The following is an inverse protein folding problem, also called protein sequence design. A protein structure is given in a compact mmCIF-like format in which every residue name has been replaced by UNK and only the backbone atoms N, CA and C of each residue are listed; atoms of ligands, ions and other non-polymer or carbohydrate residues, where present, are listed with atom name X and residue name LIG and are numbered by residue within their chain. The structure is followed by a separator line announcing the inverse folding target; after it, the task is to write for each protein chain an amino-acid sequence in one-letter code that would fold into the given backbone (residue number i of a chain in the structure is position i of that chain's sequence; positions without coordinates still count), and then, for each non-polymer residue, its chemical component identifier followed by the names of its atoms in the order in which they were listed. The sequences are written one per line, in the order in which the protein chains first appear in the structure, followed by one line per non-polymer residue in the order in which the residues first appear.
data_IF_738333005241
#
_entry.id   IF_738333005241
#
_cell.length_a   1.000
_cell.length_b   1.000
_cell.length_c   1.000
_cell.angle_alpha   90.00
_cell.angle_beta   90.00
_cell.angle_gamma   90.00
#
_symmetry.space_group_name_H-M   'P 1'
#
loop_
_entity.id
_entity.type
_entity.pdbx_description
1 polymer ?
#
# COMPACT_ATOMS: atom_id res chain seq x y z
N UNK A 1 4.85 -26.03 -17.46
CA UNK A 1 3.91 -25.36 -17.13
C UNK A 1 2.63 -26.25 -17.25
N UNK A 2 1.92 -26.78 -15.94
CA UNK A 2 1.01 -28.09 -16.12
C UNK A 2 -0.18 -27.74 -16.80
N UNK A 3 -1.27 -28.73 -17.54
CA UNK A 3 -2.41 -28.33 -18.14
C UNK A 3 -3.36 -27.73 -17.44
N UNK A 4 -3.08 -27.84 -15.45
CA UNK A 4 -4.06 -27.56 -14.55
C UNK A 4 -3.54 -25.83 -14.53
N UNK A 5 -2.40 -25.44 -14.66
CA UNK A 5 -2.10 -23.84 -14.70
C UNK A 5 -2.61 -23.46 -15.47
N UNK A 6 -2.65 -23.68 -17.11
CA UNK A 6 -3.13 -22.93 -18.31
C UNK A 6 -4.77 -23.18 -17.78
N UNK A 7 -5.30 -23.52 -17.48
CA UNK A 7 -7.08 -24.10 -17.04
C UNK A 7 -6.88 -22.52 -16.19
N UNK A 8 -6.16 -22.84 -15.41
CA UNK A 8 -6.65 -21.63 -13.82
C UNK A 8 -6.10 -20.33 -14.63
N UNK A 9 -5.15 -20.30 -14.81
CA UNK A 9 -5.00 -18.84 -16.09
C UNK A 9 -5.98 -18.23 -16.39
N UNK A 10 -6.63 -19.45 -17.99
CA UNK A 10 -7.90 -18.92 -18.57
C UNK A 10 -8.90 -18.28 -17.66
N UNK A 11 -9.51 -19.10 -16.46
CA UNK A 11 -10.45 -18.71 -15.89
C UNK A 11 -10.31 -17.89 -15.42
N UNK A 12 -9.08 -17.09 -14.81
CA UNK A 12 -8.44 -15.73 -14.52
C UNK A 12 -8.71 -14.73 -15.50
N UNK A 13 -7.97 -15.00 -16.55
CA UNK A 13 -8.57 -14.05 -17.37
C UNK A 13 -10.36 -14.09 -17.76
N UNK A 14 -10.84 -14.78 -18.13
CA UNK A 14 -12.46 -14.62 -17.89
C UNK A 14 -12.91 -14.24 -17.35
N UNK A 15 -12.44 -14.07 -15.74
CA UNK A 15 -12.93 -13.35 -14.45
C UNK A 15 -12.55 -11.84 -14.41
N UNK A 16 -11.77 -11.56 -15.40
CA UNK A 16 -11.03 -10.32 -15.61
C UNK A 16 -11.89 -9.41 -16.37
N UNK A 17 -12.52 -10.00 -17.49
CA UNK A 17 -12.87 -10.02 -18.81
C UNK A 17 -12.08 -9.34 -19.97
N UNK A 18 -10.84 -10.32 -19.64
CA UNK A 18 -9.74 -10.29 -20.65
C UNK A 18 -10.33 -11.18 -21.63
N UNK A 19 -11.07 -11.48 -21.61
CA UNK A 19 -11.08 -13.14 -22.35
C UNK A 19 -12.41 -13.03 -22.69
N UNK A 20 -13.13 -13.30 -23.52
CA UNK A 20 -14.96 -13.82 -24.04
C UNK A 20 -14.90 -15.31 -23.72
N UNK A 21 -16.01 -15.19 -22.86
CA UNK A 21 -16.42 -17.02 -22.41
C UNK A 21 -17.02 -17.69 -23.80
N UNK A 22 -16.38 -17.30 -24.75
CA UNK A 22 -17.12 -18.05 -26.13
C UNK A 22 -15.89 -19.13 -26.40
N UNK A 23 -16.90 -20.75 -27.39
CA UNK A 23 -15.92 -21.99 -27.53
C UNK A 23 -14.73 -21.42 -28.01
N UNK A 24 -14.38 -20.02 -28.71
CA UNK A 24 -13.16 -19.36 -29.52
C UNK A 24 -12.94 -18.19 -28.36
N UNK A 25 -11.99 -18.20 -27.19
CA UNK A 25 -12.12 -17.16 -26.16
C UNK A 25 -10.87 -17.06 -27.40
N UNK A 26 -11.68 -15.30 -27.34
CA UNK A 26 -10.51 -13.95 -28.00
C UNK A 26 -10.69 -13.08 -26.60
N UNK A 27 -9.37 -12.23 -27.10
CA UNK A 27 -8.96 -11.30 -26.28
C UNK A 27 -10.04 -9.94 -27.03
N UNK A 28 -10.54 -9.54 -25.04
CA UNK A 28 -11.65 -8.57 -25.39
C UNK A 28 -10.78 -7.11 -25.88
N UNK A 29 -11.29 -5.37 -25.80
CA UNK A 29 -10.57 -4.61 -25.70
C UNK A 29 -9.98 -4.24 -24.86
N UNK A 30 -10.44 -4.48 -23.82
CA UNK A 30 -9.79 -4.43 -21.79
C UNK A 30 -8.80 -5.61 -22.33
N UNK A 31 -8.78 -6.39 -22.77
CA UNK A 31 -7.57 -7.53 -22.40
C UNK A 31 -6.32 -6.78 -23.27
N UNK A 32 -6.76 -6.53 -24.43
CA UNK A 32 -6.16 -5.45 -25.26
C UNK A 32 -5.41 -4.41 -24.71
N UNK A 33 -5.90 -3.76 -23.71
CA UNK A 33 -5.43 -2.39 -23.17
C UNK A 33 -4.28 -2.71 -21.98
N UNK A 34 -4.92 -3.88 -21.11
CA UNK A 34 -4.27 -4.65 -20.09
C UNK A 34 -3.07 -5.02 -20.54
N UNK A 35 -2.92 -5.73 -21.84
CA UNK A 35 -1.51 -6.20 -22.16
C UNK A 35 -0.40 -5.18 -22.56
N UNK A 36 -0.61 -4.08 -22.53
CA UNK A 36 0.35 -2.81 -22.76
C UNK A 36 0.89 -2.66 -21.39
N UNK A 37 0.32 -3.03 -20.37
CA UNK A 37 1.01 -2.64 -19.35
C UNK A 37 1.77 -4.11 -18.70
N UNK A 38 3.25 -3.55 -18.16
CA UNK A 38 4.08 -4.67 -17.63
C UNK A 38 3.97 -5.47 -16.16
N UNK A 39 2.16 -5.10 -16.44
CA UNK A 39 1.84 -5.42 -14.54
C UNK A 39 0.90 -6.75 -14.53
N UNK A 40 0.93 -7.48 -13.56
CA UNK A 40 -0.11 -8.64 -13.31
C UNK A 40 -1.67 -7.83 -13.84
N UNK A 41 -2.17 -8.80 -14.80
CA UNK A 41 -3.46 -8.36 -15.03
C UNK A 41 -4.49 -7.84 -13.83
N UNK A 42 -4.72 -8.52 -12.86
CA UNK A 42 -5.58 -7.33 -11.72
C UNK A 42 -4.82 -5.98 -11.92
N UNK A 43 -3.63 -5.51 -11.27
CA UNK A 43 -3.49 -4.53 -11.24
C UNK A 43 -3.61 -3.65 -12.62
N UNK A 44 -3.03 -4.13 -13.48
CA UNK A 44 -3.55 -3.57 -14.86
C UNK A 44 -5.07 -2.88 -15.45
N UNK A 45 -5.95 -4.52 -14.77
CA UNK A 45 -7.29 -4.19 -14.78
C UNK A 45 -8.04 -2.57 -14.04
N UNK A 46 -7.12 -2.71 -12.80
CA UNK A 46 -7.45 -1.70 -11.70
C UNK A 46 -7.40 -0.39 -12.38
N UNK A 47 -5.86 -0.05 -13.10
CA UNK A 47 -5.13 0.69 -13.70
C UNK A 47 -6.71 1.28 -14.86
N UNK A 48 -6.98 0.47 -15.80
CA UNK A 48 -7.98 1.00 -16.83
C UNK A 48 -8.70 1.59 -16.04
N UNK A 49 -9.81 0.73 -15.15
CA UNK A 49 -10.75 0.92 -14.60
C UNK A 49 -10.41 2.63 -13.90
N UNK A 50 -9.26 3.30 -13.36
CA UNK A 50 -9.42 3.97 -12.38
C UNK A 50 -8.76 5.31 -13.17
N UNK A 51 -8.97 4.90 -14.86
CA UNK A 51 -8.82 6.20 -15.57
C UNK A 51 -10.14 6.66 -16.01
N UNK A 52 -10.82 5.07 -16.10
CA UNK A 52 -12.89 6.12 -16.54
C UNK A 52 -13.05 6.40 -15.06
N UNK A 53 -12.53 6.01 -14.56
CA UNK A 53 -13.49 7.36 -13.16
C UNK A 53 -12.60 8.23 -12.42
N UNK A 54 -11.44 9.01 -13.53
CA UNK A 54 -10.92 9.81 -13.16
C UNK A 54 -10.27 10.07 -11.66
N UNK A 55 -9.98 8.91 -10.99
CA UNK A 55 -9.41 8.39 -9.96
C UNK A 55 -7.93 7.78 -10.09
N UNK A 56 -7.34 8.12 -11.20
CA UNK A 56 -5.43 7.53 -12.31
C UNK A 56 -4.93 7.61 -11.37
N UNK A 57 -4.78 9.13 -10.62
CA UNK A 57 -3.32 9.49 -9.76
C UNK A 57 -3.07 8.33 -8.46
N UNK A 58 -4.46 8.63 -7.88
CA UNK A 58 -4.48 7.44 -6.28
C UNK A 58 -4.31 6.22 -6.77
N UNK A 59 -4.51 5.70 -8.22
CA UNK A 59 -4.93 3.90 -7.60
C UNK A 59 -3.08 3.64 -8.58
N UNK A 60 -2.68 4.83 -9.47
CA UNK A 60 -0.89 4.37 -9.80
C UNK A 60 -0.29 4.04 -8.01
N UNK A 61 -0.28 5.21 -7.24
CA UNK A 61 0.39 4.91 -6.34
C UNK A 61 0.26 4.01 -5.48
N UNK A 62 -1.40 3.30 -5.22
CA UNK A 62 -1.45 2.11 -4.48
C UNK A 62 -0.71 0.80 -5.29
N UNK A 63 -1.22 0.70 -6.87
CA UNK A 63 -0.52 -0.22 -7.70
C UNK A 63 1.15 -0.09 -7.66
N UNK A 64 1.49 1.06 -7.24
CA UNK A 64 3.09 0.88 -7.21
C UNK A 64 3.52 0.35 -5.56
N UNK A 65 2.65 0.57 -4.77
CA UNK A 65 3.17 -0.20 -3.83
C UNK A 65 2.80 -1.75 -3.09
N UNK A 66 1.84 -1.26 -4.28
CA UNK A 66 1.44 -3.37 -4.12
C UNK A 66 2.17 -3.96 -4.75
N UNK A 67 2.98 -3.35 -5.92
CA UNK A 67 4.69 -3.68 -6.79
C UNK A 67 5.61 -3.85 -6.00
N UNK A 68 5.47 -3.34 -4.71
CA UNK A 68 7.15 -3.38 -4.19
C UNK A 68 6.77 -4.17 -3.31
N UNK A 69 5.65 -4.61 -2.23
CA UNK A 69 5.48 -5.23 -1.11
C UNK A 69 5.41 -4.24 0.08
N UNK A 70 5.96 -4.82 0.85
CA UNK A 70 5.90 -4.73 2.31
C UNK A 70 6.68 -3.28 2.65
N UNK A 71 5.76 -1.96 3.16
CA UNK A 71 6.20 -0.81 2.86
C UNK A 71 5.82 -0.25 4.09
N UNK A 72 5.44 -0.92 5.46
CA UNK A 72 5.89 -0.64 6.76
C UNK A 72 6.18 -1.54 7.61
N UNK A 73 6.98 -1.30 8.48
CA UNK A 73 7.86 -1.82 9.65
C UNK A 73 6.69 -2.69 10.13
N UNK A 74 6.57 -3.95 10.66
CA UNK A 74 5.64 -4.32 11.57
C UNK A 74 6.17 -3.87 13.18
N UNK A 75 5.26 -4.70 13.75
CA UNK A 75 5.59 -4.77 15.41
C UNK A 75 6.41 -5.64 16.00
N UNK A 76 6.31 -6.71 15.27
CA UNK A 76 7.12 -7.83 15.65
C UNK A 76 8.94 -7.65 15.16
N UNK A 77 8.85 -6.72 14.62
CA UNK A 77 10.24 -6.72 13.83
C UNK A 77 11.03 -5.33 14.61
N UNK A 78 10.16 -4.26 15.49
CA UNK A 78 10.52 -3.56 16.53
C UNK A 78 10.83 -4.29 17.67
N UNK A 79 10.08 -5.44 17.93
CA UNK A 79 10.78 -6.45 18.98
C UNK A 79 11.51 -6.90 18.83
N UNK A 80 12.63 -6.77 19.29
CA UNK A 80 14.01 -7.57 19.03
C UNK A 80 14.17 -8.24 20.42
N UNK A 81 13.07 -9.28 20.63
CA UNK A 81 13.07 -9.99 21.81
C UNK A 81 13.51 -11.15 21.16
N UNK A 82 14.88 -11.56 21.54
CA UNK A 82 15.20 -13.06 20.66
C UNK A 82 14.50 -13.50 21.58
N UNK A 83 14.00 -14.99 20.78
CA UNK A 83 12.78 -16.03 21.49
C UNK A 83 13.76 -16.97 22.55
N UNK A 84 14.07 -16.23 24.22
CA UNK A 84 14.91 -16.91 25.26
C UNK A 84 14.96 -16.41 26.17
N UNK A 85 14.99 -14.83 26.19
CA UNK A 85 14.81 -14.58 27.59
C UNK A 85 13.13 -14.54 28.17
N UNK A 86 12.72 -15.68 29.32
CA UNK A 86 11.41 -15.58 29.75
C UNK A 86 11.67 -14.56 30.84
N UNK A 87 10.75 -13.48 30.76
CA UNK A 87 10.75 -12.89 31.47
C UNK A 87 10.07 -13.50 32.56
N UNK A 88 9.66 -13.20 34.16
CA UNK A 88 9.03 -13.21 35.25
C UNK A 88 8.20 -12.39 34.98
N UNK A 89 7.15 -12.81 35.33
CA UNK A 89 6.02 -12.39 35.03
C UNK A 89 5.63 -10.89 35.89
N UNK A 90 5.05 -9.49 35.39
CA UNK A 90 3.88 -8.78 35.53
C UNK A 90 3.38 -7.96 34.43
N UNK A 91 2.31 -9.17 34.12
CA UNK A 91 1.03 -9.10 33.41
C UNK A 91 0.57 -7.64 34.09
N UNK A 92 0.75 -6.63 33.78
CA UNK A 92 -0.22 -5.60 33.91
C UNK A 92 -0.77 -5.39 32.35
N UNK A 93 -1.89 -6.08 32.37
CA UNK A 93 -2.94 -6.26 31.20
C UNK A 93 -3.97 -4.85 30.91
N UNK A 94 -3.02 -4.07 30.13
CA UNK A 94 -3.49 -2.78 29.97
C UNK A 94 -3.78 -3.59 28.28
N UNK A 95 -5.25 -3.42 28.52
CA UNK A 95 -6.51 -3.47 27.62
C UNK A 95 -6.26 -2.44 26.58
N UNK A 96 -5.85 -2.15 25.44
CA UNK A 96 -5.30 -1.60 24.61
C UNK A 96 -6.54 -1.33 23.74
N UNK A 97 -8.17 -1.02 24.24
CA UNK A 97 -9.21 -1.29 23.46
C UNK A 97 -10.24 0.11 23.78
N UNK A 98 -9.80 0.88 24.73
CA UNK A 98 -10.50 1.92 25.39
C UNK A 98 -9.67 2.53 25.95
N UNK A 99 -9.01 4.01 25.24
CA UNK A 99 -8.62 5.21 25.88
C UNK A 99 -8.05 6.30 24.99
N UNK A 100 -9.13 6.82 24.17
CA UNK A 100 -8.42 8.49 23.82
C UNK A 100 -8.10 8.94 25.10
N UNK A 101 -6.89 8.93 25.44
CA UNK A 101 -6.18 9.50 26.80
C UNK A 101 -5.39 10.36 26.24
N UNK A 102 -5.48 11.77 26.08
CA UNK A 102 -4.20 12.93 26.15
C UNK A 102 -3.41 12.12 27.11
N UNK A 103 -1.95 11.85 27.00
CA UNK A 103 -1.19 13.02 28.03
C UNK A 103 0.25 13.22 27.32
N UNK A 104 0.41 14.88 27.10
CA UNK A 104 1.73 15.24 26.33
C UNK A 104 2.91 14.40 26.66
N UNK A 105 4.21 14.66 26.23
CA UNK A 105 5.35 14.62 26.42
C UNK A 105 6.05 14.44 27.83
N UNK A 106 5.90 12.94 27.94
CA UNK A 106 7.18 12.46 29.02
C UNK A 106 8.32 12.35 27.86
N UNK A 107 8.86 13.35 27.98
CA UNK A 107 10.10 13.75 26.97
C UNK A 107 11.44 12.36 27.09
N UNK A 108 11.93 12.26 26.08
CA UNK A 108 12.88 11.68 25.84
C UNK A 108 14.24 11.78 26.94
N UNK A 109 14.37 12.62 27.42
CA UNK A 109 15.67 13.41 28.64
C UNK A 109 15.57 12.48 29.72
N UNK A 110 14.23 11.89 30.19
CA UNK A 110 14.23 11.01 31.06
C UNK A 110 14.99 9.45 31.36
N UNK A 111 15.17 8.87 29.66
CA UNK A 111 15.50 7.76 29.96
C UNK A 111 17.24 8.23 30.34
N UNK A 112 17.52 9.15 30.09
CA UNK A 112 19.09 9.30 30.13
C UNK A 112 19.40 9.32 31.75
N UNK A 113 18.36 9.30 32.95
CA UNK A 113 18.80 9.09 34.40
C UNK A 113 18.38 8.00 34.72
N UNK A 114 18.36 6.57 34.42
CA UNK A 114 17.93 5.09 34.74
C UNK A 114 19.62 4.44 34.26
N UNK A 115 20.46 4.38 35.83
CA UNK A 115 21.36 3.37 35.20
C UNK A 115 20.88 2.40 35.05
N UNK A 116 19.89 1.91 35.29
CA UNK A 116 19.66 0.37 35.23
C UNK A 116 19.51 -0.60 33.93
N UNK A 117 20.66 -0.93 33.17
CA UNK A 117 20.27 -1.17 31.85
C UNK A 117 18.91 -1.79 31.18
N UNK A 118 18.57 -2.41 31.76
CA UNK A 118 17.42 -3.97 31.79
C UNK A 118 16.29 -2.73 32.02
N UNK A 119 16.27 -1.92 32.83
CA UNK A 119 14.91 -0.92 32.84
C UNK A 119 14.83 -0.30 31.65
N UNK A 120 16.18 0.74 31.29
CA UNK A 120 16.36 1.18 30.48
C UNK A 120 16.44 1.08 28.77
N UNK A 121 16.60 -0.59 28.74
CA UNK A 121 15.79 -1.31 27.24
C UNK A 121 14.46 -1.22 27.19
N UNK A 122 13.65 -2.09 28.79
CA UNK A 122 12.23 -2.02 28.84
C UNK A 122 11.35 -0.34 28.62
N UNK A 123 12.09 0.26 29.18
CA UNK A 123 10.95 2.02 28.74
C UNK A 123 11.76 2.70 27.26
N UNK A 124 12.97 2.09 26.47
CA UNK A 124 12.85 2.29 25.42
C UNK A 124 12.07 1.63 24.32
N UNK A 125 11.79 0.51 24.77
CA UNK A 125 10.73 -0.72 23.75
C UNK A 125 9.40 0.19 23.99
N UNK A 126 8.95 0.37 25.35
CA UNK A 126 7.69 0.86 25.69
C UNK A 126 7.81 2.54 24.43
N UNK A 127 8.59 3.34 24.71
CA UNK A 127 8.45 4.78 24.06
C UNK A 127 8.53 4.07 22.54
N UNK A 128 9.16 3.13 21.90
CA UNK A 128 9.13 3.09 20.65
C UNK A 128 7.95 2.46 19.97
N UNK A 129 6.81 1.54 20.94
CA UNK A 129 5.83 1.39 20.38
C UNK A 129 4.41 2.34 20.48
N UNK A 130 4.87 3.08 21.69
CA UNK A 130 4.04 4.58 21.59
C UNK A 130 4.24 5.18 20.09
N UNK A 131 5.59 5.58 20.50
CA UNK A 131 6.08 6.53 18.91
C UNK A 131 5.35 5.80 17.55
N UNK A 132 5.28 4.16 17.56
CA UNK A 132 4.80 3.39 16.22
C UNK A 132 3.48 3.68 16.34
N UNK A 133 2.64 3.62 17.34
CA UNK A 133 1.15 3.50 17.62
C UNK A 133 0.85 4.69 16.76
N UNK A 134 1.28 6.10 17.56
CA UNK A 134 1.48 7.55 17.41
C UNK A 134 0.87 7.74 15.31
N UNK A 135 2.12 7.22 15.15
CA UNK A 135 2.20 7.27 14.01
C UNK A 135 1.55 6.80 12.88
N UNK A 136 1.27 5.48 12.93
CA UNK A 136 -0.26 4.28 12.79
C UNK A 136 -1.53 5.18 12.93
N UNK A 137 -1.56 5.78 13.73
CA UNK A 137 -2.86 6.50 13.65
C UNK A 137 -2.85 7.63 12.75
N UNK A 138 -1.84 8.38 12.86
CA UNK A 138 -1.77 9.46 11.49
C UNK A 138 -2.05 9.10 10.36
N UNK A 139 -1.84 7.60 9.88
CA UNK A 139 -1.40 7.75 8.67
C UNK A 139 -3.08 6.64 8.38
N UNK A 140 -3.72 6.42 9.18
CA UNK A 140 -5.53 5.74 9.41
C UNK A 140 -5.88 7.04 9.09
N UNK A 141 -5.68 8.03 9.46
CA UNK A 141 -7.16 9.40 9.56
C UNK A 141 -8.06 9.49 8.49
N UNK A 142 -7.60 8.48 6.87
CA UNK A 142 -8.51 8.32 6.03
C UNK A 142 -10.02 7.93 6.29
N UNK A 143 -9.25 6.58 6.58
CA UNK A 143 -10.15 5.22 6.91
C UNK A 143 -9.52 3.98 7.57
N UNK A 144 -9.48 3.89 8.64
CA UNK A 144 -9.35 3.08 9.60
C UNK A 144 -9.23 1.66 9.10
N UNK A 145 -10.10 1.33 8.44
CA UNK A 145 -10.58 -0.16 8.24
C UNK A 145 -9.68 -0.25 6.63
N UNK A 146 -9.34 0.37 5.70
CA UNK A 146 -8.34 0.37 4.90
C UNK A 146 -7.31 0.43 4.74
N UNK A 147 -6.12 -0.48 4.61
CA UNK A 147 -4.90 -0.33 4.36
C UNK A 147 -4.38 -0.11 3.30
N UNK A 148 -5.15 0.50 2.53
CA UNK A 148 -4.75 0.54 1.21
C UNK A 148 -4.76 1.96 1.23
N UNK A 149 -6.19 2.95 2.19
CA UNK A 149 -5.81 4.53 2.07
C UNK A 149 -4.87 4.66 2.69
N UNK A 150 -4.40 3.30 3.82
CA UNK A 150 -2.92 3.95 4.98
C UNK A 150 -1.97 4.11 4.05
N UNK A 151 -1.52 2.92 3.17
CA UNK A 151 -0.74 3.38 2.14
C UNK A 151 -0.31 4.38 1.42
N UNK A 152 -1.72 5.08 0.57
CA UNK A 152 -1.86 6.20 -0.05
C UNK A 152 -1.96 7.42 0.95
N UNK A 153 -1.84 7.71 1.80
CA UNK A 153 -1.37 8.71 2.86
C UNK A 153 0.20 8.66 2.88
N UNK A 154 0.96 7.82 3.12
CA UNK A 154 2.47 8.14 3.77
C UNK A 154 2.66 7.80 2.01
N UNK A 155 2.20 7.96 1.59
CA UNK A 155 2.98 7.71 -0.20
C UNK A 155 3.08 9.41 -0.31
N UNK A 156 2.06 9.84 -0.06
CA UNK A 156 1.56 11.37 -0.43
C UNK A 156 2.35 12.04 1.22
N UNK A 157 2.28 11.62 2.12
CA UNK A 157 3.01 12.37 2.77
C UNK A 157 4.64 12.34 2.52
N UNK A 158 5.42 11.26 1.66
CA UNK A 158 6.42 11.28 1.19
C UNK A 158 7.02 12.00 0.29
N UNK A 159 6.10 12.19 -0.89
CA UNK A 159 6.49 12.52 -1.89
C UNK A 159 6.32 14.15 -1.28
N UNK A 160 5.76 14.88 -0.64
CA UNK A 160 5.73 16.63 0.40
C UNK A 160 7.39 16.64 0.84
N UNK A 161 7.56 15.71 1.60
CA UNK A 161 8.79 15.72 2.37
C UNK A 161 10.10 15.88 1.82
N UNK A 162 10.81 16.70 2.71
CA UNK A 162 12.56 17.33 1.97
C UNK A 162 13.45 16.17 2.07
N UNK A 163 13.18 15.94 3.62
CA UNK A 163 14.23 14.46 4.21
C UNK A 163 13.46 13.61 4.09
N UNK A 164 13.63 12.38 3.19
CA UNK A 164 12.99 10.91 3.24
C UNK A 164 13.75 10.41 3.88
N UNK A 165 14.63 10.45 4.26
CA UNK A 165 15.69 9.32 5.36
C UNK A 165 14.98 9.56 6.69
N UNK A 166 14.72 10.79 7.16
CA UNK A 166 14.32 11.37 8.56
C UNK A 166 12.59 10.54 8.25
N UNK A 167 11.96 11.16 7.72
CA UNK A 167 10.27 10.83 7.34
C UNK A 167 10.49 9.17 7.69
N UNK A 168 11.29 8.34 7.11
CA UNK A 168 11.38 7.00 6.99
C UNK A 168 11.48 6.53 8.85
N UNK A 169 12.15 6.93 8.71
CA UNK A 169 12.47 6.48 10.68
C UNK A 169 11.56 6.95 11.38
N UNK A 170 10.85 8.28 11.38
CA UNK A 170 9.88 8.91 12.17
C UNK A 170 8.49 7.91 12.04
N UNK A 171 7.95 7.52 10.62
CA UNK A 171 6.76 6.90 9.87
C UNK A 171 7.25 5.24 10.13
N UNK A 172 8.04 4.99 10.81
CA UNK A 172 8.74 3.15 10.59
C UNK A 172 7.82 2.70 9.37
N UNK A 173 8.75 3.42 8.41
CA UNK A 173 8.50 2.90 6.83
C UNK A 173 9.56 2.34 6.39
N UNK A 174 9.83 1.26 5.46
CA UNK A 174 11.06 1.13 4.89
C UNK A 174 11.24 1.99 3.86
N UNK A 175 12.38 2.68 4.25
CA UNK A 175 13.39 3.61 3.11
C UNK A 175 13.50 3.09 1.78
N UNK A 176 13.87 1.77 1.59
CA UNK A 176 14.18 1.35 0.33
C UNK A 176 13.21 0.88 -0.49
N UNK A 177 12.10 0.32 0.10
CA UNK A 177 10.66 0.50 -0.19
C UNK A 177 10.19 2.03 -0.98
N UNK A 178 10.78 2.72 0.10
CA UNK A 178 10.25 3.87 -0.53
C UNK A 178 10.46 4.93 -1.85
N UNK A 179 11.65 4.72 -1.57
CA UNK A 179 12.10 4.94 -3.19
C UNK A 179 11.96 4.25 -4.50
N UNK A 180 11.64 2.53 -4.20
CA UNK A 180 11.38 1.95 -4.92
C UNK A 180 9.71 2.36 -5.93
N UNK A 181 9.25 2.55 -4.84
CA UNK A 181 7.42 3.13 -5.22
C UNK A 181 7.99 4.41 -5.78
N UNK A 182 8.37 5.43 -5.49
CA UNK A 182 8.79 6.47 -5.98
C UNK A 182 9.58 6.64 -7.35
N UNK A 183 10.09 5.88 -7.99
CA UNK A 183 10.70 5.38 -9.17
C UNK A 183 9.57 4.86 -9.72
N UNK A 184 8.95 4.16 -9.24
CA UNK A 184 7.65 3.64 -9.99
C UNK A 184 6.56 4.42 -10.52
N UNK A 185 6.39 5.36 -9.73
CA UNK A 185 5.56 6.73 -9.90
C UNK A 185 5.66 6.96 -10.62
N UNK A 186 7.47 7.47 -10.61
CA UNK A 186 7.65 8.09 -11.63
C UNK A 186 7.76 7.59 -13.58
N UNK A 187 8.05 6.52 -13.38
CA UNK A 187 7.79 5.50 -14.60
C UNK A 187 6.46 5.48 -15.12
N UNK A 188 5.39 5.20 -13.64
CA UNK A 188 4.03 5.67 -14.75
C UNK A 188 3.55 6.81 -15.15
N UNK A 189 4.04 7.40 -14.73
CA UNK A 189 3.42 9.52 -14.99
C UNK A 189 4.31 9.24 -16.16
N UNK A 190 5.45 8.79 -16.83
CA UNK A 190 6.32 9.12 -17.78
C UNK A 190 5.53 8.27 -19.16
N UNK A 191 5.51 7.02 -18.80
CA UNK A 191 4.83 6.29 -19.79
C UNK A 191 3.54 6.06 -19.91
N UNK A 192 2.58 6.38 -19.20
CA UNK A 192 1.16 6.08 -19.40
C UNK A 192 0.60 7.53 -19.89
N UNK A 193 0.69 8.36 -20.40
CA UNK A 193 0.69 9.14 -21.54
C UNK A 193 0.78 9.29 -22.75
N UNK A 194 1.55 8.43 -22.82
CA UNK A 194 2.23 8.06 -24.12
C UNK A 194 1.04 6.58 -24.85
N UNK A 195 0.63 5.97 -24.04
CA UNK A 195 -0.35 4.75 -24.37
C UNK A 195 -1.29 5.55 -24.95
N UNK A 196 -1.57 5.31 -26.08
CA UNK A 196 -3.25 5.60 -26.47
C UNK A 196 -4.63 5.44 -25.92
N UNK A 197 -4.54 5.00 -24.86
CA UNK A 197 -5.99 4.96 -24.03
C UNK A 197 -6.48 6.03 -24.52
N UNK A 198 -6.30 7.45 -25.02
CA UNK A 198 -6.94 8.41 -25.65
C UNK A 198 -7.76 7.87 -27.02
N UNK A 199 -6.92 7.45 -27.94
CA UNK A 199 -7.59 6.70 -29.40
C UNK A 199 -8.40 5.76 -29.14
N UNK A 200 -8.57 4.82 -28.60
CA UNK A 200 -8.97 3.76 -28.26
C UNK A 200 -10.63 3.79 -27.76
N UNK A 201 -10.59 5.24 -26.83
CA UNK A 201 -12.05 4.91 -26.15
C UNK A 201 -12.81 6.85 -26.23
N UNK A 202 -12.18 7.56 -27.53
CA UNK A 202 -12.71 8.25 -28.19
C UNK A 202 -13.80 7.49 -29.07
N UNK A 203 -13.54 6.21 -29.61
CA UNK A 203 -14.40 5.33 -30.72
C UNK A 203 -15.66 4.83 -29.70
N UNK A 204 -15.64 4.34 -28.02
CA UNK A 204 -16.75 3.69 -27.32
C UNK A 204 -17.43 4.85 -27.02
N UNK A 205 -17.12 6.40 -26.39
CA UNK A 205 -17.91 6.88 -26.22
C UNK A 205 -18.87 8.05 -27.26
N UNK A 206 -18.49 7.84 -28.32
CA UNK A 206 -19.98 7.90 -29.38
C UNK A 206 -20.72 6.44 -29.09
N UNK A 207 -20.47 5.79 -28.72
CA UNK A 207 -21.51 4.02 -29.24
C UNK A 207 -22.39 4.17 -27.49
N UNK A 208 -21.76 4.13 -26.40
CA UNK A 208 -22.57 4.78 -25.24
C UNK A 208 -23.78 5.69 -25.28
N UNK A 209 -23.45 6.70 -25.52
CA UNK A 209 -24.03 8.03 -25.77
C UNK A 209 -25.23 7.19 -26.96
N UNK A 210 -25.23 6.34 -27.82
CA UNK A 210 -26.38 5.95 -28.61
C UNK A 210 -27.04 5.29 -28.45
N UNK A 211 -27.07 4.00 -27.07
CA UNK A 211 -27.83 3.72 -26.59
C UNK A 211 -28.53 4.08 -25.27
N UNK A 212 -28.62 5.36 -24.98
CA UNK A 212 -29.56 5.40 -24.29
C UNK A 212 -30.45 6.39 -24.34
N UNK A 213 -30.44 6.22 -25.79
CA UNK A 213 -31.43 7.32 -26.52
C UNK A 213 -32.72 6.68 -27.23
N UNK A 214 -32.81 5.51 -26.84
CA UNK A 214 -33.94 3.88 -27.70
C UNK A 214 -34.63 3.27 -26.40
#
# INVERSE_FOLDING_TARGET
MSSKDLKQLEQRLVYLNALENSNKKSITELGKTMSIFPLVPRLAKMLTLAHQENCFPYVIAIVAALSVGEVFVKEFQLDITRPGETDDESEDDDDVSNQRYRLDDMDEMELQHITNEKVLKKEKRKLTRRKFYKAQTVHEALDPLNDMAKILNVVGAYARETNKEKFCTENFVHYKAMQEIHQLLGWFRITLPTVPLCRIWCLTLTWTSRRLAS
#
